data_IF_116045026176
#
_entry.id   IF_116045026176
#
_cell.length_a   1.000
_cell.length_b   1.000
_cell.length_c   1.000
_cell.angle_alpha   90.00
_cell.angle_beta   90.00
_cell.angle_gamma   90.00
#
_symmetry.space_group_name_H-M   'P 1'
#
loop_
_entity.id
_entity.type
_entity.pdbx_description
1 polymer ?
#
# COMPACT_ATOMS: atom_id res chain seq x y z
N UNK A 1 49.17 20.50 -16.96
CA UNK A 1 48.74 19.33 -16.25
C UNK A 1 47.07 19.95 -16.51
N UNK A 2 46.38 19.26 -17.44
CA UNK A 2 44.56 19.62 -17.75
C UNK A 2 44.07 18.86 -17.11
N UNK A 3 43.62 18.73 -15.94
CA UNK A 3 42.76 17.65 -15.53
C UNK A 3 40.91 17.87 -16.22
N UNK A 4 40.68 16.81 -16.57
CA UNK A 4 39.78 16.40 -17.84
C UNK A 4 38.58 16.12 -16.19
N UNK A 5 38.08 16.93 -16.01
CA UNK A 5 36.61 17.09 -15.30
C UNK A 5 35.28 15.86 -16.14
N UNK A 6 35.68 14.47 -15.83
CA UNK A 6 34.45 13.69 -15.98
C UNK A 6 33.26 14.25 -15.55
N UNK A 7 32.44 14.77 -16.55
CA UNK A 7 30.95 15.03 -16.17
C UNK A 7 30.12 13.67 -15.64
N UNK A 8 29.55 13.29 -14.55
CA UNK A 8 28.51 12.04 -14.27
C UNK A 8 27.98 12.45 -14.83
N UNK A 9 26.95 11.57 -16.40
CA UNK A 9 25.62 12.12 -17.00
C UNK A 9 24.48 11.42 -15.96
N UNK A 10 23.84 12.57 -15.46
CA UNK A 10 22.68 11.69 -14.80
C UNK A 10 22.07 11.27 -15.78
N UNK A 11 21.78 10.23 -15.67
CA UNK A 11 20.68 9.35 -16.73
C UNK A 11 19.00 9.72 -15.87
N UNK A 12 18.68 10.33 -17.06
CA UNK A 12 17.00 10.86 -16.91
C UNK A 12 16.76 9.35 -16.16
N UNK A 13 16.03 9.10 -14.85
CA UNK A 13 15.45 8.23 -14.30
C UNK A 13 13.98 8.29 -15.65
N UNK A 14 13.86 6.97 -16.76
CA UNK A 14 12.89 6.99 -17.11
C UNK A 14 12.00 6.49 -16.28
N UNK A 15 11.04 7.26 -16.72
CA UNK A 15 9.34 7.19 -16.10
C UNK A 15 8.92 5.64 -16.75
N UNK A 16 8.01 5.43 -15.69
CA UNK A 16 7.28 4.33 -15.89
C UNK A 16 6.39 4.36 -16.93
N UNK A 17 6.28 3.42 -17.84
CA UNK A 17 5.66 3.31 -19.40
C UNK A 17 3.72 3.27 -19.14
N UNK A 18 3.12 3.87 -19.70
CA UNK A 18 1.76 4.12 -19.48
C UNK A 18 1.21 2.53 -19.23
N UNK A 19 1.89 1.52 -20.30
CA UNK A 19 1.43 0.33 -20.30
C UNK A 19 1.58 -0.69 -18.64
N UNK A 20 2.72 -0.07 -18.09
CA UNK A 20 2.66 -0.39 -16.53
C UNK A 20 1.30 0.11 -15.54
N UNK A 21 0.78 0.66 -15.81
CA UNK A 21 -0.64 1.26 -15.15
C UNK A 21 -1.82 0.22 -15.40
N UNK A 22 -2.68 -0.24 -14.42
CA UNK A 22 -3.85 -0.81 -15.27
C UNK A 22 -4.62 0.16 -15.06
N UNK A 23 -5.59 0.81 -15.94
CA UNK A 23 -6.70 1.31 -15.99
C UNK A 23 -7.99 0.75 -14.97
N UNK A 24 -8.09 -0.29 -14.61
CA UNK A 24 -8.70 -0.73 -13.47
C UNK A 24 -8.31 -0.84 -11.80
N UNK A 25 -7.40 -0.21 -12.06
CA UNK A 25 -6.11 0.70 -10.51
C UNK A 25 -4.98 0.08 -10.39
N UNK A 26 -3.83 -0.04 -9.46
CA UNK A 26 -2.88 -0.75 -9.63
C UNK A 26 -1.86 -0.49 -10.66
N UNK A 27 -0.99 -1.51 -10.24
CA UNK A 27 0.08 -1.56 -11.66
C UNK A 27 -0.24 -3.03 -11.99
N UNK A 28 -0.06 -3.10 -13.41
CA UNK A 28 -0.16 -4.32 -14.35
C UNK A 28 1.05 -5.15 -14.01
N UNK A 29 1.43 -6.58 -14.80
CA UNK A 29 2.74 -7.48 -14.22
C UNK A 29 3.87 -6.51 -14.80
N UNK A 30 3.73 -5.94 -16.23
CA UNK A 30 5.41 -5.34 -16.97
C UNK A 30 4.99 -3.84 -15.79
N UNK A 31 4.34 -3.43 -15.06
CA UNK A 31 4.57 -1.75 -14.27
C UNK A 31 4.91 -3.37 -13.00
N UNK A 32 4.52 -4.27 -12.46
CA UNK A 32 5.75 -4.56 -11.64
C UNK A 32 7.01 -5.12 -12.04
N UNK A 33 7.45 -5.57 -13.05
CA UNK A 33 8.62 -5.69 -13.74
C UNK A 33 9.68 -4.56 -13.72
N UNK A 34 9.13 -3.57 -14.65
CA UNK A 34 9.53 -2.37 -14.44
C UNK A 34 10.66 -1.57 -13.03
N UNK A 35 9.46 -1.89 -12.15
CA UNK A 35 10.08 -1.69 -10.80
C UNK A 35 10.72 -2.31 -10.34
N UNK A 36 10.97 -3.80 -10.41
CA UNK A 36 11.92 -5.29 -10.30
C UNK A 36 13.20 -4.89 -10.79
N UNK A 37 13.51 -4.17 -11.78
CA UNK A 37 14.23 -3.94 -12.75
C UNK A 37 15.27 -2.76 -12.49
N UNK A 38 14.36 -1.80 -12.31
CA UNK A 38 14.29 -0.46 -11.83
C UNK A 38 15.40 0.00 -9.86
N UNK A 39 14.54 -0.97 -9.73
CA UNK A 39 14.67 -0.47 -7.84
C UNK A 39 14.73 -1.63 -7.13
N UNK A 40 15.19 -2.70 -7.87
CA UNK A 40 15.48 -4.43 -7.44
C UNK A 40 14.25 -4.67 -6.15
N UNK A 41 12.72 -4.00 -6.56
CA UNK A 41 11.56 -4.49 -6.08
C UNK A 41 11.29 -5.78 -6.34
N UNK A 42 10.78 -6.39 -5.05
CA UNK A 42 9.81 -7.19 -6.02
C UNK A 42 7.84 -7.38 -5.46
N UNK A 43 7.69 -6.31 -5.91
CA UNK A 43 6.10 -5.74 -5.48
C UNK A 43 5.28 -7.36 -5.90
N UNK A 44 4.63 -7.50 -4.77
CA UNK A 44 3.29 -8.55 -5.25
C UNK A 44 2.38 -7.79 -5.54
N UNK A 45 1.38 -8.25 -6.13
CA UNK A 45 -0.04 -7.87 -6.77
C UNK A 45 -0.67 -7.85 -5.49
N UNK A 46 -1.80 -6.52 -5.30
CA UNK A 46 -3.02 -6.96 -4.71
C UNK A 46 -3.81 -7.97 -4.13
N UNK A 47 -3.83 -8.15 -2.93
CA UNK A 47 -4.71 -9.47 -2.41
C UNK A 47 -6.00 -9.42 -3.00
N UNK A 48 -6.49 -9.90 -3.87
CA UNK A 48 -8.16 -10.06 -4.24
C UNK A 48 -8.78 -11.36 -3.53
N UNK A 49 -9.59 -11.08 -3.44
CA UNK A 49 -10.35 -11.87 -2.40
C UNK A 49 -10.26 -12.01 -0.82
N UNK A 50 -10.70 -13.09 0.02
CA UNK A 50 -10.45 -13.11 0.94
C UNK A 50 -8.94 -13.17 1.66
N UNK A 51 -8.70 -13.02 3.21
CA UNK A 51 -7.81 -12.44 3.28
C UNK A 51 -7.55 -13.36 4.23
N UNK A 52 -7.16 -15.02 3.93
CA UNK A 52 -6.99 -16.17 4.92
C UNK A 52 -6.20 -16.58 5.41
N UNK A 53 -5.00 -16.03 4.96
CA UNK A 53 -4.08 -15.70 5.79
C UNK A 53 -3.28 -14.82 6.05
N UNK A 54 -2.65 -15.06 7.74
CA UNK A 54 -1.72 -14.40 8.09
C UNK A 54 -1.34 -12.86 7.34
N UNK A 55 0.04 -13.21 5.96
CA UNK A 55 0.22 -12.51 5.59
C UNK A 55 -0.88 -11.77 4.84
N UNK A 56 -1.97 -12.06 4.13
CA UNK A 56 -2.68 -11.57 3.37
C UNK A 56 -3.99 -10.58 4.11
N UNK A 57 -3.83 -10.88 5.44
CA UNK A 57 -4.37 -10.00 6.65
C UNK A 57 -3.58 -8.82 6.41
N UNK A 58 -2.18 -8.46 6.95
CA UNK A 58 -1.55 -8.00 7.12
C UNK A 58 -1.37 -6.88 5.62
N UNK A 59 -1.11 -7.51 4.38
CA UNK A 59 -0.90 -6.46 3.40
C UNK A 59 -1.85 -6.25 3.01
N UNK A 60 -3.61 -6.24 3.09
CA UNK A 60 -4.45 -5.78 2.40
C UNK A 60 -4.69 -5.07 3.64
N UNK A 61 -5.13 -5.39 4.92
CA UNK A 61 -5.06 -4.66 6.08
C UNK A 61 -4.21 -3.00 6.49
N UNK A 62 -2.99 -2.94 6.14
CA UNK A 62 -2.24 -2.13 5.53
C UNK A 62 -2.25 -1.16 4.81
N UNK A 63 -2.46 -1.74 3.83
CA UNK A 63 -2.65 -0.88 2.15
C UNK A 63 -3.98 -0.43 2.43
N UNK A 64 -5.34 -0.59 3.24
CA UNK A 64 -6.78 -0.34 3.65
C UNK A 64 -6.81 1.04 4.44
N UNK A 65 -5.93 0.61 5.46
CA UNK A 65 -5.78 1.52 6.66
C UNK A 65 -4.89 2.75 6.38
N UNK A 66 -3.79 2.31 4.96
CA UNK A 66 -2.94 4.12 4.89
C UNK A 66 -3.45 4.79 3.44
N UNK A 67 -4.24 4.13 2.89
CA UNK A 67 -5.48 4.77 1.79
C UNK A 67 -6.43 5.16 1.96
N UNK A 68 -7.49 4.52 2.75
CA UNK A 68 -8.32 5.12 3.33
C UNK A 68 -8.87 5.70 4.28
N UNK A 69 -8.02 5.72 5.53
CA UNK A 69 -8.37 6.42 6.84
C UNK A 69 -8.71 7.91 6.80
N UNK A 70 -7.49 8.31 5.85
CA UNK A 70 -8.18 10.02 5.55
C UNK A 70 -7.34 10.28 4.09
N UNK A 71 -8.00 9.91 3.46
CA UNK A 71 -8.05 9.87 1.75
C UNK A 71 -7.46 10.97 1.47
N UNK A 72 -6.56 11.00 0.45
CA UNK A 72 -5.73 12.52 0.00
C UNK A 72 -6.62 13.57 -0.92
N UNK A 73 -7.53 12.52 -1.09
CA UNK A 73 -8.82 13.41 -2.58
C UNK A 73 -10.22 13.23 -2.09
N UNK A 74 -11.17 13.38 -3.28
CA UNK A 74 -11.93 12.53 -3.64
C UNK A 74 -11.91 11.04 -4.44
N UNK A 75 -12.91 10.25 -3.63
CA UNK A 75 -13.26 8.84 -4.75
C UNK A 75 -13.86 8.63 -5.70
N UNK A 76 -14.73 10.10 -6.26
CA UNK A 76 -15.04 10.10 -7.53
C UNK A 76 -14.98 11.44 -7.63
N UNK A 77 -14.76 11.75 -8.98
CA UNK A 77 -14.14 13.14 -10.04
C UNK A 77 -14.91 13.41 -11.00
N UNK A 78 -15.97 13.93 -11.66
CA UNK A 78 -16.97 14.42 -12.58
C UNK A 78 -17.95 12.79 -12.88
N UNK A 79 -18.29 11.98 -11.91
CA UNK A 79 -18.85 10.79 -12.05
C UNK A 79 -18.24 9.98 -12.55
N UNK A 80 -16.98 10.14 -12.37
CA UNK A 80 -15.65 8.82 -13.09
C UNK A 80 -14.98 8.62 -11.20
N UNK A 81 -14.57 7.29 -10.96
CA UNK A 81 -13.91 7.14 -10.18
C UNK A 81 -12.84 7.28 -9.88
N UNK A 82 -12.14 7.67 -9.44
CA UNK A 82 -11.06 8.22 -8.71
C UNK A 82 -9.20 7.23 -9.18
N UNK A 83 -8.66 7.73 -9.38
CA UNK A 83 -7.38 6.49 -9.49
C UNK A 83 -7.44 5.54 -7.83
N UNK A 84 -7.73 6.67 -6.75
CA UNK A 84 -7.60 6.57 -5.40
C UNK A 84 -9.01 5.19 -5.25
N UNK A 85 -9.98 5.55 -5.40
CA UNK A 85 -11.11 4.20 -5.97
C UNK A 85 -11.33 3.13 -6.53
N UNK A 86 -10.50 3.31 -7.84
CA UNK A 86 -9.50 2.04 -9.07
C UNK A 86 -8.85 1.26 -7.81
N UNK A 87 -7.75 2.03 -7.09
CA UNK A 87 -7.04 1.19 -6.20
C UNK A 87 -7.34 0.24 -5.30
N UNK A 88 -8.75 0.53 -4.68
CA UNK A 88 -9.62 -0.82 -3.81
C UNK A 88 -10.24 -1.94 -4.76
N UNK A 89 -10.32 -1.43 -5.94
CA UNK A 89 -10.71 -2.75 -7.04
C UNK A 89 -9.59 -3.53 -7.18
N UNK A 90 -8.45 -3.28 -7.20
CA UNK A 90 -7.18 -3.59 -7.37
C UNK A 90 -6.89 -4.56 -6.53
N UNK A 91 -7.50 -4.21 -5.33
CA UNK A 91 -7.31 -5.35 -4.12
C UNK A 91 -8.45 -6.09 -3.56
N UNK A 92 -9.05 -6.09 -4.87
CA UNK A 92 -10.64 -7.22 -4.37
C UNK A 92 -11.33 -6.22 -3.04
N UNK A 93 -11.24 -4.93 -3.35
CA UNK A 93 -12.40 -4.16 -2.45
C UNK A 93 -13.69 -3.79 -3.31
N UNK A 94 -14.67 -3.22 -3.07
CA UNK A 94 -15.94 -2.27 -3.93
C UNK A 94 -14.84 -1.25 -4.20
N UNK A 95 -15.18 -0.57 -5.18
CA UNK A 95 -15.06 1.09 -5.51
C UNK A 95 -16.06 2.13 -4.38
N UNK A 96 -14.98 2.23 -3.08
CA UNK A 96 -15.99 3.92 -2.71
C UNK A 96 -16.34 4.90 -3.96
N UNK A 97 -17.13 5.28 -3.49
CA UNK A 97 -17.75 6.35 -4.50
C UNK A 97 -17.84 7.86 -3.10
N UNK A 98 -17.83 7.75 -2.05
CA UNK A 98 -18.15 8.26 -1.00
C UNK A 98 -16.89 8.18 0.01
N UNK A 99 -16.66 9.49 0.81
CA UNK A 99 -15.49 9.55 2.08
C UNK A 99 -15.86 8.37 3.04
N UNK A 100 -17.32 8.31 3.10
CA UNK A 100 -17.60 7.30 4.09
C UNK A 100 -17.41 5.80 3.66
N UNK A 101 -17.50 5.78 2.40
CA UNK A 101 -17.32 4.30 1.94
C UNK A 101 -15.96 3.74 2.16
N UNK A 102 -14.90 5.06 2.09
CA UNK A 102 -13.48 4.67 2.00
C UNK A 102 -13.10 4.52 3.62
N UNK A 103 -13.80 5.27 4.37
CA UNK A 103 -13.63 5.54 6.09
C UNK A 103 -14.11 3.42 6.92
N UNK A 104 -15.24 2.95 5.94
CA UNK A 104 -15.52 1.46 6.24
C UNK A 104 -14.42 0.53 5.36
N UNK A 105 -14.06 0.88 4.33
CA UNK A 105 -12.48 0.16 4.11
C UNK A 105 -11.72 0.40 4.67
N UNK A 106 -11.17 1.36 5.13
CA UNK A 106 -10.06 1.46 6.78
C UNK A 106 -10.26 0.84 7.55
N UNK A 107 -11.63 1.13 8.24
CA UNK A 107 -12.23 -0.21 9.22
C UNK A 107 -12.30 -1.52 9.13
N UNK A 108 -12.37 -2.01 7.75
CA UNK A 108 -12.08 -3.05 7.68
C UNK A 108 -10.60 -3.31 7.63
N UNK A 109 -9.67 -2.85 6.90
CA UNK A 109 -8.50 -2.65 7.06
C UNK A 109 -8.11 -2.85 8.58
N UNK A 110 -8.19 -2.01 9.32
CA UNK A 110 -8.11 -2.25 10.71
C UNK A 110 -8.31 -3.64 11.96
N UNK A 111 -9.44 -4.15 10.95
CA UNK A 111 -10.07 -5.34 11.53
C UNK A 111 -9.05 -6.35 11.10
N UNK A 112 -8.75 -6.50 9.92
CA UNK A 112 -7.22 -7.25 9.68
C UNK A 112 -6.23 -7.02 9.91
N UNK A 113 -6.00 -5.90 10.34
CA UNK A 113 -4.69 -5.95 11.29
C UNK A 113 -4.82 -6.80 12.68
N UNK A 114 -5.67 -6.68 13.16
CA UNK A 114 -6.09 -7.01 14.89
C UNK A 114 -6.05 -8.52 14.43
N UNK A 115 -6.99 -8.97 13.31
CA UNK A 115 -6.98 -10.63 13.78
C UNK A 115 -5.32 -11.05 13.15
N UNK A 116 -4.56 -10.16 12.27
CA UNK A 116 -3.13 -10.60 12.61
C UNK A 116 -2.27 -10.38 13.39
N UNK A 117 -2.73 -9.28 14.31
CA UNK A 117 -1.20 -9.36 15.22
C UNK A 117 -2.05 -10.69 16.59
N UNK A 118 -3.12 -11.16 16.29
CA UNK A 118 -3.69 -11.75 17.39
C UNK A 118 -2.98 -13.42 16.62
N UNK A 119 -3.45 -13.66 15.80
CA UNK A 119 -3.04 -14.49 14.99
C UNK A 119 -1.58 -14.99 15.23
N UNK A 120 -0.11 -13.82 15.26
CA UNK A 120 0.93 -13.73 15.10
C UNK A 120 1.42 -13.70 16.75
N UNK A 121 0.70 -13.31 17.61
CA UNK A 121 0.86 -13.12 18.74
C UNK A 121 1.65 -11.63 19.11
N UNK A 122 1.93 -11.09 17.89
CA UNK A 122 2.55 -9.41 18.28
C UNK A 122 1.93 -8.68 18.69
N UNK A 123 0.08 -8.73 19.02
CA UNK A 123 -0.39 -7.80 20.30
C UNK A 123 -0.06 -8.11 21.37
N UNK A 124 0.53 -9.17 22.07
CA UNK A 124 0.96 -9.68 23.24
C UNK A 124 2.45 -8.84 23.32
N UNK A 125 3.08 -9.04 22.46
CA UNK A 125 4.46 -8.75 22.65
C UNK A 125 4.88 -7.44 22.78
N UNK A 126 3.96 -6.20 21.93
CA UNK A 126 3.67 -5.47 21.79
C UNK A 126 3.41 -4.85 23.26
N UNK A 127 1.85 -5.20 23.98
CA UNK A 127 1.42 -4.77 25.52
C UNK A 127 2.64 -5.43 26.08
N UNK A 128 3.53 -6.57 25.95
CA UNK A 128 4.16 -6.30 26.67
C UNK A 128 5.53 -5.65 26.73
N UNK A 129 5.78 -4.84 25.81
CA UNK A 129 7.15 -3.93 25.49
C UNK A 129 6.68 -2.85 26.19
N UNK A 130 5.06 -2.29 26.27
CA UNK A 130 4.95 -1.25 26.60
C UNK A 130 4.31 -0.95 27.99
N UNK A 131 4.02 -2.44 29.01
CA UNK A 131 4.43 -2.69 30.22
C UNK A 131 5.57 -2.25 30.86
N UNK A 132 7.07 -2.77 29.74
CA UNK A 132 8.16 -2.60 30.47
C UNK A 132 8.95 -0.94 29.85
N UNK A 133 8.23 -0.35 29.56
CA UNK A 133 8.48 0.91 28.71
C UNK A 133 8.43 1.96 30.13
N UNK A 134 7.01 1.59 30.46
CA UNK A 134 6.29 2.53 31.22
C UNK A 134 6.50 2.05 32.86
N UNK A 135 7.11 0.50 32.91
CA UNK A 135 7.91 0.42 34.31
C UNK A 135 8.97 1.00 34.48
N UNK A 136 9.98 1.59 33.12
CA UNK A 136 11.15 2.19 33.70
C UNK A 136 11.27 3.32 33.29
N UNK A 137 10.27 4.08 33.82
CA UNK A 137 10.84 5.68 33.80
C UNK A 137 10.08 6.12 34.86
N UNK A 138 10.20 5.61 36.25
CA UNK A 138 10.11 5.60 37.26
C UNK A 138 11.58 4.98 38.12
#
# INVERSE_FOLDING_TARGET
MATKKVAAKKTAAKSMPKAGKDPKGGLTAEGRKFFNEREGSHLKPGVKGAADTPEKMKRKGSFLTRHFTHPRGPMEKDGEPTRLALSAQAWGEPMPKTEGEAKKLAAKGRGLLEKFHETTGTKAASKKAVKKTSSKAE
#
